data_IF_695769864868
#
_entry.id   IF_695769864868
#
_cell.length_a   1.000
_cell.length_b   1.000
_cell.length_c   1.000
_cell.angle_alpha   90.00
_cell.angle_beta   90.00
_cell.angle_gamma   90.00
#
_symmetry.space_group_name_H-M   'P 1'
#
loop_
_entity.id
_entity.type
_entity.pdbx_description
1 polymer ?
#
# COMPACT_ATOMS: atom_id res chain seq x y z
N UNK A 1 14.40 1.62 13.91
CA UNK A 1 12.64 1.67 14.50
C UNK A 1 12.31 1.33 12.95
N UNK A 2 11.80 2.61 12.59
CA UNK A 2 11.38 2.98 11.35
C UNK A 2 11.64 2.10 10.39
N UNK A 3 12.21 1.00 9.76
CA UNK A 3 12.61 0.21 8.79
C UNK A 3 11.84 -1.14 9.12
N UNK A 4 12.30 -1.20 10.94
CA UNK A 4 11.44 -2.09 11.19
C UNK A 4 10.15 -2.43 11.31
N UNK A 5 9.66 -1.06 11.80
CA UNK A 5 8.12 -1.11 11.98
C UNK A 5 7.12 -1.11 10.45
N UNK A 6 7.95 -0.73 9.27
CA UNK A 6 7.38 -0.32 7.67
C UNK A 6 7.75 -1.99 7.29
N UNK A 7 8.57 -3.20 8.01
CA UNK A 7 9.08 -4.41 7.77
C UNK A 7 7.28 -4.71 8.38
N UNK A 8 7.26 -4.92 9.48
CA UNK A 8 6.53 -5.31 10.13
C UNK A 8 4.88 -5.32 10.15
N UNK A 9 4.53 -3.85 9.29
CA UNK A 9 3.32 -3.44 9.02
C UNK A 9 3.08 -4.36 7.70
N UNK A 10 3.94 -4.52 6.59
CA UNK A 10 4.06 -4.92 5.48
C UNK A 10 3.70 -6.21 5.72
N UNK A 11 4.68 -6.97 6.49
CA UNK A 11 4.10 -8.78 6.94
C UNK A 11 2.54 -9.23 7.77
N UNK A 12 2.26 -8.18 8.20
CA UNK A 12 0.78 -8.17 9.04
C UNK A 12 0.05 -7.17 7.95
N UNK A 13 0.21 -7.04 6.87
CA UNK A 13 -0.98 -6.76 5.98
C UNK A 13 -2.29 -7.31 5.69
N UNK A 14 -2.88 -7.07 5.77
CA UNK A 14 -4.55 -8.13 5.54
C UNK A 14 -4.29 -8.63 4.15
N UNK A 15 -3.56 -8.61 3.21
CA UNK A 15 -3.27 -8.91 1.73
C UNK A 15 -2.38 -10.27 1.70
N UNK A 16 -1.92 -10.12 2.69
CA UNK A 16 -0.41 -11.46 2.89
C UNK A 16 -0.85 -12.54 3.82
N UNK A 17 -1.54 -13.71 2.73
CA UNK A 17 -1.82 -14.72 3.80
C UNK A 17 -0.52 -15.47 4.07
N UNK A 18 0.83 -15.56 3.71
CA UNK A 18 1.92 -16.20 3.85
C UNK A 18 3.37 -15.77 3.53
N UNK A 19 4.25 -15.51 4.55
CA UNK A 19 5.14 -14.57 4.43
C UNK A 19 6.65 -15.56 4.74
N UNK A 20 7.64 -15.38 4.39
CA UNK A 20 9.10 -15.46 4.86
C UNK A 20 10.10 -14.61 4.56
N UNK A 21 10.55 -14.16 5.65
CA UNK A 21 11.77 -13.28 5.79
C UNK A 21 13.09 -14.48 5.61
N UNK A 22 13.72 -13.50 4.68
CA UNK A 22 14.99 -13.65 4.34
C UNK A 22 16.24 -12.77 4.55
N UNK A 23 17.02 -13.40 5.34
CA UNK A 23 17.90 -12.58 5.10
C UNK A 23 19.73 -12.91 4.74
N UNK A 24 20.33 -11.92 4.36
CA UNK A 24 21.82 -12.63 3.93
C UNK A 24 22.85 -12.75 5.19
N UNK A 25 22.62 -12.65 6.52
CA UNK A 25 23.50 -12.95 7.83
C UNK A 25 24.04 -11.70 8.45
N UNK A 26 24.15 -10.44 7.45
CA UNK A 26 25.19 -9.82 8.77
C UNK A 26 24.23 -8.44 8.56
N UNK A 27 23.08 -8.37 8.55
CA UNK A 27 22.14 -7.44 9.29
C UNK A 27 21.82 -6.66 9.99
N UNK A 28 21.55 -5.18 10.37
CA UNK A 28 21.23 -5.29 11.87
C UNK A 28 20.09 -5.68 12.09
N UNK A 29 18.93 -6.09 11.30
CA UNK A 29 17.36 -6.69 11.43
C UNK A 29 17.57 -7.90 10.77
N UNK A 30 18.47 -8.83 11.52
CA UNK A 30 18.63 -10.24 11.18
C UNK A 30 17.19 -10.85 11.95
N UNK A 31 17.04 -12.00 11.27
CA UNK A 31 15.77 -12.85 11.78
C UNK A 31 15.84 -13.36 13.24
N UNK A 32 16.93 -13.41 13.80
CA UNK A 32 16.66 -13.07 15.38
C UNK A 32 16.40 -11.93 16.27
N UNK A 33 16.67 -10.45 15.44
CA UNK A 33 16.02 -9.08 15.98
C UNK A 33 14.66 -9.27 15.86
N UNK A 34 14.26 -9.96 14.36
CA UNK A 34 12.71 -9.20 13.77
C UNK A 34 11.62 -10.72 14.41
N UNK A 35 11.95 -11.95 14.82
CA UNK A 35 11.45 -12.60 15.58
C UNK A 35 11.61 -12.10 17.38
N UNK A 36 12.03 -11.38 17.97
CA UNK A 36 12.09 -10.92 18.96
C UNK A 36 11.17 -9.37 18.96
N UNK A 37 11.47 -8.72 17.46
CA UNK A 37 9.73 -7.95 18.05
C UNK A 37 8.67 -8.28 17.53
N UNK A 38 8.07 -9.29 16.98
CA UNK A 38 7.22 -9.81 16.84
C UNK A 38 6.88 -10.30 17.88
N UNK A 39 7.09 -10.69 19.05
CA UNK A 39 7.62 -11.60 20.36
C UNK A 39 6.96 -10.47 21.25
N UNK A 40 7.50 -9.08 21.21
CA UNK A 40 7.26 -7.49 21.89
C UNK A 40 5.49 -7.42 21.57
N UNK A 41 5.29 -7.55 20.09
CA UNK A 41 4.18 -7.18 19.59
C UNK A 41 3.01 -8.59 19.50
N UNK A 42 3.12 -9.30 20.50
CA UNK A 42 1.98 -10.64 21.11
C UNK A 42 2.07 -11.30 19.50
N UNK A 43 2.73 -10.81 18.73
CA UNK A 43 2.84 -11.91 17.49
C UNK A 43 3.73 -13.21 17.23
N UNK A 44 2.92 -14.39 16.99
CA UNK A 44 4.19 -15.80 17.15
C UNK A 44 4.75 -15.51 16.12
N UNK A 45 6.47 -15.74 15.97
CA UNK A 45 7.06 -15.64 15.01
C UNK A 45 7.44 -17.13 14.06
N UNK A 46 6.59 -17.82 14.71
CA UNK A 46 6.37 -19.15 14.25
C UNK A 46 5.90 -19.63 12.87
N UNK A 47 4.68 -18.68 13.21
CA UNK A 47 3.48 -18.48 12.24
C UNK A 47 4.46 -17.95 10.49
N UNK A 48 5.82 -17.83 10.38
CA UNK A 48 6.15 -17.05 9.48
C UNK A 48 7.27 -17.93 8.98
N UNK A 49 7.83 -18.23 8.04
CA UNK A 49 9.06 -18.38 7.27
C UNK A 49 10.31 -17.70 7.87
N UNK A 50 11.26 -18.67 7.71
CA UNK A 50 12.65 -18.06 8.27
C UNK A 50 14.11 -18.69 7.26
N UNK A 51 14.49 -17.60 6.80
CA UNK A 51 15.68 -18.27 6.04
C UNK A 51 17.36 -17.22 6.39
N UNK A 52 18.18 -18.15 5.87
CA UNK A 52 19.39 -17.26 6.59
C UNK A 52 20.73 -17.91 5.36
N UNK A 53 20.89 -17.12 4.18
CA UNK A 53 21.88 -16.95 3.39
C UNK A 53 23.09 -17.66 4.29
N UNK A 54 23.42 -17.20 5.49
CA UNK A 54 24.95 -17.87 5.98
C UNK A 54 24.60 -18.79 6.74
N UNK A 55 23.74 -18.77 7.55
CA UNK A 55 23.44 -19.91 8.36
C UNK A 55 22.81 -21.03 7.89
N UNK A 56 21.96 -20.91 6.47
CA UNK A 56 21.79 -22.09 6.11
C UNK A 56 22.08 -22.71 4.93
N UNK A 57 23.82 -22.05 5.00
CA UNK A 57 24.63 -22.94 4.31
C UNK A 57 24.81 -22.55 2.40
N UNK A 58 24.62 -21.39 2.14
CA UNK A 58 24.60 -20.69 1.09
C UNK A 58 23.21 -20.27 0.44
N UNK A 59 23.54 -20.15 -0.87
CA UNK A 59 22.64 -19.46 -1.58
C UNK A 59 21.43 -20.28 -2.16
N UNK A 60 22.07 -21.72 -2.77
CA UNK A 60 21.53 -22.89 -3.06
C UNK A 60 20.63 -23.33 -1.83
N UNK A 61 21.26 -23.55 -1.08
CA UNK A 61 20.09 -24.39 0.23
C UNK A 61 19.19 -23.60 0.69
N UNK A 62 19.67 -22.26 0.76
CA UNK A 62 18.40 -21.20 1.07
C UNK A 62 17.26 -21.31 -0.24
N UNK A 63 17.70 -21.52 -1.20
CA UNK A 63 16.24 -21.38 -2.25
C UNK A 63 15.81 -22.30 -1.87
N UNK A 64 16.25 -23.51 -1.54
CA UNK A 64 15.49 -24.86 -2.27
C UNK A 64 14.45 -24.92 -0.40
N UNK A 65 15.37 -24.32 0.58
CA UNK A 65 14.64 -24.06 1.78
C UNK A 65 13.14 -23.12 1.72
N UNK A 66 13.73 -22.25 0.96
CA UNK A 66 12.18 -21.14 0.26
C UNK A 66 11.15 -21.76 -0.21
N UNK A 67 11.53 -22.71 -1.28
CA UNK A 67 10.67 -23.29 -2.07
C UNK A 67 10.02 -24.15 -1.51
N UNK A 68 10.66 -25.21 -0.46
CA UNK A 68 10.13 -26.51 0.19
C UNK A 68 8.77 -25.44 0.89
N UNK A 69 9.60 -24.72 1.93
CA UNK A 69 8.61 -23.56 2.55
C UNK A 69 7.40 -23.54 2.12
N UNK A 70 7.13 -22.79 1.06
CA UNK A 70 6.07 -22.03 0.43
C UNK A 70 5.17 -23.31 0.03
N UNK A 71 5.98 -24.33 -0.72
CA UNK A 71 4.99 -25.60 -1.06
C UNK A 71 4.25 -25.94 -0.50
N UNK A 72 4.68 -26.24 0.93
CA UNK A 72 4.42 -26.67 2.41
C UNK A 72 2.66 -25.93 2.71
N UNK A 73 3.21 -24.72 2.94
CA UNK A 73 1.98 -23.54 2.99
C UNK A 73 1.00 -23.80 1.94
N UNK A 74 1.02 -24.32 0.62
CA UNK A 74 0.57 -24.07 -0.85
C UNK A 74 -0.28 -25.50 -0.28
N UNK A 75 -0.08 -26.13 0.37
CA UNK A 75 -0.76 -27.71 0.17
C UNK A 75 -1.44 -27.52 0.97
N UNK A 76 -1.50 -26.45 2.05
CA UNK A 76 -2.95 -26.31 3.06
C UNK A 76 -3.51 -25.30 2.64
N UNK A 77 -2.94 -24.60 1.75
CA UNK A 77 -4.06 -23.32 1.22
C UNK A 77 -5.70 -23.59 1.04
N UNK A 78 -6.36 -23.05 1.24
CA UNK A 78 -7.96 -23.33 1.05
C UNK A 78 -8.10 -22.09 -0.34
N UNK A 79 -8.90 -22.13 -1.15
CA UNK A 79 -9.23 -20.70 -2.13
C UNK A 79 -9.66 -20.04 -1.41
N UNK A 80 -9.37 -18.62 -1.54
CA UNK A 80 -10.50 -17.76 -0.46
C UNK A 80 -11.28 -17.44 -1.12
N UNK A 81 -12.41 -17.89 -0.45
CA UNK A 81 -14.02 -17.45 -0.73
C UNK A 81 -13.88 -15.54 -0.79
N UNK A 82 -14.72 -15.04 -1.90
CA UNK A 82 -15.23 -13.99 -1.26
C UNK A 82 -16.72 -13.45 -1.06
N UNK A 83 -16.23 -12.61 -0.18
CA UNK A 83 -17.90 -12.33 0.18
C UNK A 83 -17.93 -10.65 -0.04
N UNK A 84 -19.23 -10.43 0.45
CA UNK A 84 -19.53 -8.97 0.20
C UNK A 84 -18.94 -8.25 1.24
N UNK A 85 -18.25 -7.21 0.88
CA UNK A 85 -17.68 -6.46 1.68
C UNK A 85 -18.30 -5.21 1.77
N UNK A 86 -18.01 -4.56 2.46
CA UNK A 86 -18.03 -2.85 2.88
C UNK A 86 -17.35 -2.11 2.60
N UNK A 87 -17.50 -0.99 2.38
CA UNK A 87 -16.37 0.21 2.29
C UNK A 87 -15.78 0.87 3.24
N UNK A 88 -16.59 0.58 4.41
CA UNK A 88 -15.70 0.44 5.82
C UNK A 88 -14.65 -0.30 6.23
N UNK A 89 -14.68 -1.52 4.96
CA UNK A 89 -13.50 -2.46 5.52
C UNK A 89 -12.01 -1.84 5.00
N UNK A 90 -12.29 -1.05 4.12
CA UNK A 90 -11.07 -0.41 2.96
C UNK A 90 -10.35 0.54 4.05
N UNK A 91 -9.20 0.21 3.67
CA UNK A 91 -8.34 1.56 3.59
C UNK A 91 -7.45 2.25 2.34
N UNK A 92 -8.17 3.37 2.08
CA UNK A 92 -7.70 4.05 0.80
C UNK A 92 -6.45 5.08 0.69
N UNK A 93 -5.26 5.12 0.15
CA UNK A 93 -4.13 5.91 0.16
C UNK A 93 -4.70 6.95 -0.92
N UNK A 94 -5.02 7.63 -0.83
CA UNK A 94 -4.81 8.80 -2.26
C UNK A 94 -3.66 10.14 -2.29
N UNK A 95 -3.40 9.91 -3.55
CA UNK A 95 -1.79 11.06 -3.86
C UNK A 95 -2.69 11.86 -5.46
N UNK A 96 -2.12 13.05 -5.35
CA UNK A 96 -2.09 13.87 -6.32
C UNK A 96 -0.63 14.60 -6.13
N UNK A 97 -0.24 14.91 -7.26
CA UNK A 97 1.28 16.12 -7.62
C UNK A 97 0.39 17.51 -8.08
N UNK A 98 -1.40 17.61 -8.16
CA UNK A 98 -1.55 18.31 -8.55
C UNK A 98 -1.91 19.70 -7.27
N UNK A 99 -1.50 20.80 -7.83
CA UNK A 99 -1.59 22.10 -6.63
C UNK A 99 -3.06 22.95 -6.56
N UNK A 100 -4.09 22.92 -7.58
CA UNK A 100 -4.92 23.19 -7.89
C UNK A 100 -5.85 22.88 -9.13
N UNK A 101 -7.01 23.68 -9.15
CA UNK A 101 -7.88 23.20 -10.30
C UNK A 101 -9.05 21.96 -9.65
N UNK A 102 -9.61 21.87 -10.70
CA UNK A 102 -11.16 20.84 -10.19
C UNK A 102 -10.10 19.03 -9.60
N UNK A 103 -9.23 18.74 -10.16
CA UNK A 103 -8.89 17.21 -9.42
C UNK A 103 -8.71 17.71 -8.04
N UNK A 104 -7.61 18.41 -7.61
CA UNK A 104 -7.89 18.46 -6.18
C UNK A 104 -9.16 18.11 -5.22
N UNK A 105 -10.15 19.70 -5.93
CA UNK A 105 -11.25 19.68 -5.01
C UNK A 105 -12.55 18.12 -5.25
N UNK A 106 -11.99 17.40 -6.90
CA UNK A 106 -12.77 15.84 -6.57
C UNK A 106 -12.23 14.97 -5.67
N UNK A 107 -10.87 15.04 -5.64
CA UNK A 107 -10.46 13.82 -4.66
C UNK A 107 -10.78 14.16 -3.32
N UNK A 108 -11.04 15.53 -2.53
CA UNK A 108 -11.03 16.20 -1.75
C UNK A 108 -12.66 15.69 -1.17
N UNK A 109 -13.69 15.71 -2.16
CA UNK A 109 -15.46 15.11 -2.04
C UNK A 109 -15.08 13.89 -2.33
N UNK A 110 -14.37 13.26 -3.04
CA UNK A 110 -14.14 11.65 -2.89
C UNK A 110 -13.54 11.02 -1.54
N UNK A 111 -12.42 11.97 -0.63
CA UNK A 111 -11.85 11.49 0.77
C UNK A 111 -13.39 11.70 1.61
N UNK A 112 -14.34 12.96 1.70
CA UNK A 112 -14.88 13.02 2.37
C UNK A 112 -15.99 11.94 1.99
N UNK A 113 -16.37 11.50 1.04
CA UNK A 113 -17.73 10.52 0.60
C UNK A 113 -16.93 9.10 1.12
N UNK A 114 -15.70 8.75 1.24
CA UNK A 114 -14.89 7.30 1.84
C UNK A 114 -14.81 7.62 3.15
N UNK A 115 -14.86 8.58 3.68
CA UNK A 115 -14.78 8.57 5.53
C UNK A 115 -15.98 8.60 6.15
N UNK A 116 -17.35 9.12 5.10
CA UNK A 116 -18.45 8.95 5.68
C UNK A 116 -19.18 7.39 5.69
N UNK A 117 -18.53 7.23 4.59
CA UNK A 117 -19.18 5.31 4.45
C UNK A 117 -18.33 4.62 5.06
N UNK A 118 -17.65 5.06 6.08
CA UNK A 118 -16.82 4.44 7.48
C UNK A 118 -15.58 3.94 6.75
N UNK A 119 -15.24 4.31 5.85
CA UNK A 119 -13.51 3.77 4.89
C UNK A 119 -12.44 4.73 5.90
N UNK A 120 -10.90 4.41 5.83
CA UNK A 120 -10.13 5.19 6.51
C UNK A 120 -9.31 5.50 4.94
N UNK A 121 -8.89 7.09 5.22
CA UNK A 121 -8.23 7.63 4.21
C UNK A 121 -7.08 7.65 4.49
N UNK A 122 -6.30 8.25 3.92
CA UNK A 122 -4.45 8.19 3.80
C UNK A 122 -3.93 9.01 2.85
N UNK A 123 -3.67 10.41 3.38
CA UNK A 123 -3.59 11.30 2.37
C UNK A 123 -1.62 11.49 3.04
N UNK A 124 -0.85 11.62 2.37
CA UNK A 124 0.80 11.83 2.46
C UNK A 124 0.57 13.30 2.58
N UNK A 125 1.08 13.67 3.61
CA UNK A 125 1.51 15.18 3.63
C UNK A 125 2.09 16.01 2.35
N UNK A 126 2.76 15.65 2.09
CA UNK A 126 3.92 16.00 0.98
C UNK A 126 2.67 16.21 -0.58
N UNK A 127 1.55 15.71 -0.34
CA UNK A 127 0.50 15.73 -1.40
C UNK A 127 -0.33 17.22 -1.23
N UNK A 128 -0.48 18.34 -2.24
CA UNK A 128 -1.39 18.93 -2.50
C UNK A 128 -2.31 19.48 -1.71
N UNK A 129 -2.91 17.99 -2.35
CA UNK A 129 -4.09 17.57 -1.22
C UNK A 129 -4.85 17.50 0.27
N UNK A 130 -3.40 17.40 0.88
CA UNK A 130 -2.73 17.13 2.33
C UNK A 130 -3.63 18.50 3.07
N UNK A 131 -3.42 19.44 2.23
CA UNK A 131 -4.09 20.85 2.66
C UNK A 131 -5.22 21.39 2.88
N UNK A 132 -6.22 20.87 2.21
CA UNK A 132 -7.31 20.29 2.56
C UNK A 132 -8.15 19.88 3.62
N UNK A 133 -7.28 18.95 4.33
CA UNK A 133 -7.30 18.16 5.31
C UNK A 133 -5.77 18.63 6.52
N UNK A 134 -5.76 20.02 6.35
CA UNK A 134 -4.90 20.54 7.99
C UNK A 134 -5.51 20.02 9.44
N UNK A 135 -7.16 19.75 9.24
CA UNK A 135 -7.37 19.75 10.99
C UNK A 135 -7.62 18.51 11.45
N UNK A 136 -7.54 17.51 10.35
CA UNK A 136 -7.64 16.26 10.31
C UNK A 136 -6.29 15.34 10.99
N UNK A 137 -6.40 14.31 11.69
CA UNK A 137 -5.26 13.25 12.46
C UNK A 137 -4.19 13.16 11.58
N UNK A 138 -3.03 13.62 12.28
CA UNK A 138 -1.74 13.23 11.94
C UNK A 138 -1.56 11.84 12.15
N UNK A 139 -1.11 11.16 11.36
CA UNK A 139 -0.59 9.55 11.50
C UNK A 139 0.96 9.58 10.60
N UNK A 140 2.09 9.11 12.04
CA UNK A 140 3.29 8.70 11.48
C UNK A 140 3.68 7.90 10.53
N UNK A 141 4.49 7.74 9.58
CA UNK A 141 4.52 7.33 8.58
C UNK A 141 4.67 5.87 8.75
N UNK A 142 4.05 5.25 8.05
CA UNK A 142 4.02 3.32 8.13
C UNK A 142 3.03 3.19 9.89
N UNK A 143 2.36 4.20 10.58
CA UNK A 143 1.55 4.10 11.76
C UNK A 143 0.30 3.53 10.71
N UNK A 144 -0.55 2.40 11.34
CA UNK A 144 -1.85 1.67 11.05
C UNK A 144 -2.71 2.88 11.64
N UNK A 145 -3.54 3.14 10.60
CA UNK A 145 -4.54 4.00 10.48
C UNK A 145 -5.87 2.80 11.12
N UNK A 146 -6.19 3.13 12.85
CA UNK A 146 -7.18 2.00 13.20
C UNK A 146 -8.65 2.55 13.06
N UNK A 147 -9.43 3.64 13.13
CA UNK A 147 -10.30 3.79 12.81
C UNK A 147 -10.71 4.98 11.70
N UNK A 148 -12.07 4.57 11.54
CA UNK A 148 -12.60 5.04 10.13
C UNK A 148 -12.28 6.55 10.27
N UNK A 149 -11.87 7.11 8.98
CA UNK A 149 -11.93 8.73 9.12
C UNK A 149 -10.55 9.44 7.55
N UNK A 150 -10.35 10.48 7.51
CA UNK A 150 -9.47 10.54 7.54
C UNK A 150 -8.20 11.39 7.66
N UNK A 151 -6.96 10.90 7.38
CA UNK A 151 -5.76 10.95 7.97
C UNK A 151 -4.16 11.41 6.72
N UNK A 152 -3.61 12.31 7.34
CA UNK A 152 -2.50 13.18 7.01
C UNK A 152 -1.06 12.54 7.40
N UNK A 153 -0.73 11.20 6.36
CA UNK A 153 -0.02 10.61 7.22
C UNK A 153 1.90 11.61 7.03
N UNK A 154 2.70 11.74 8.04
CA UNK A 154 3.97 12.06 7.78
C UNK A 154 4.57 10.87 6.48
N UNK A 155 4.74 11.68 5.16
CA UNK A 155 6.01 11.12 4.56
C UNK A 155 7.30 11.83 5.00
N UNK A 156 8.51 11.06 4.29
CA UNK A 156 9.67 10.99 4.75
C UNK A 156 10.36 12.14 3.67
N UNK A 157 10.00 11.87 2.94
CA UNK A 157 10.38 12.79 1.76
C UNK A 157 9.36 12.97 0.55
N UNK A 158 9.34 13.51 -1.00
CA UNK A 158 8.79 13.74 -1.97
C UNK A 158 8.96 12.34 -2.51
N UNK A 159 9.93 11.36 -2.41
CA UNK A 159 9.92 10.26 -3.17
C UNK A 159 8.49 9.56 -3.54
N UNK A 160 8.63 8.71 -4.50
CA UNK A 160 6.97 8.38 -4.72
C UNK A 160 6.79 6.89 -4.26
N UNK A 161 7.94 6.04 -4.41
CA UNK A 161 8.47 4.51 -3.71
C UNK A 161 8.10 4.79 -2.22
N UNK A 162 9.14 5.47 -1.79
CA UNK A 162 8.99 5.62 -0.11
C UNK A 162 7.30 6.36 0.25
N UNK A 163 7.10 6.96 -0.05
CA UNK A 163 5.42 7.89 0.13
C UNK A 163 4.48 6.54 0.19
N UNK A 164 4.84 5.41 -1.40
CA UNK A 164 4.06 4.54 -1.75
C UNK A 164 4.22 3.74 -0.57
N UNK A 165 5.46 3.09 0.07
CA UNK A 165 5.87 2.14 0.67
C UNK A 165 4.90 2.79 1.98
N UNK A 166 5.39 3.41 2.53
CA UNK A 166 4.54 4.44 3.81
C UNK A 166 3.24 4.48 3.86
N UNK A 167 2.45 4.61 2.98
CA UNK A 167 0.84 4.49 2.85
C UNK A 167 0.54 2.71 2.76
N UNK A 168 1.32 1.81 2.38
CA UNK A 168 1.04 0.61 2.33
C UNK A 168 1.30 -0.34 3.65
N UNK A 169 2.23 -0.07 4.09
CA UNK A 169 2.76 0.71 5.58
C UNK A 169 0.93 0.93 6.51
N UNK A 170 0.49 1.88 6.29
CA UNK A 170 -0.48 2.53 7.09
C UNK A 170 -1.57 1.31 7.26
N UNK A 171 -2.06 0.32 6.02
CA UNK A 171 -2.93 -0.50 6.04
C UNK A 171 -3.59 -0.39 4.89
N UNK A 172 -3.07 0.45 3.96
CA UNK A 172 -3.49 0.96 2.85
C UNK A 172 -4.01 0.01 1.62
N UNK A 173 -5.16 -0.95 1.47
CA UNK A 173 -5.87 -2.07 0.48
C UNK A 173 -5.34 -1.44 -0.67
N UNK A 174 -6.23 -0.40 -0.98
CA UNK A 174 -5.79 0.28 -2.83
C UNK A 174 -5.08 1.80 -2.45
N UNK A 175 -4.32 2.25 -3.30
CA UNK A 175 -3.92 3.86 -3.62
C UNK A 175 -4.39 4.18 -4.91
N UNK A 176 -5.37 5.39 -4.67
CA UNK A 176 -5.32 6.05 -6.09
C UNK A 176 -4.45 7.21 -6.34
N UNK A 177 -3.77 7.21 -6.94
CA UNK A 177 -2.82 8.06 -7.54
C UNK A 177 -3.13 8.75 -8.35
N UNK A 178 -3.45 9.79 -8.60
CA UNK A 178 -3.60 11.19 -9.58
C UNK A 178 -2.80 12.06 -10.24
N UNK A 179 -1.47 11.66 -11.42
CA UNK A 179 -0.52 12.22 -11.56
C UNK A 179 -0.80 13.35 -12.36
N UNK A 180 -0.13 14.57 -12.58
CA UNK A 180 -0.25 15.21 -13.58
C UNK A 180 0.42 15.31 -14.85
N UNK A 181 2.20 14.95 -14.29
CA UNK A 181 3.09 15.05 -15.03
C UNK A 181 3.67 13.48 -15.60
N UNK A 182 3.34 12.57 -15.07
CA UNK A 182 3.89 11.16 -15.57
C UNK A 182 2.94 10.28 -14.81
N UNK A 183 3.06 9.01 -15.41
CA UNK A 183 2.48 7.91 -14.66
C UNK A 183 3.61 7.42 -13.32
N UNK A 184 3.14 6.45 -12.84
CA UNK A 184 3.79 6.40 -11.17
C UNK A 184 3.99 4.61 -11.03
N UNK A 185 4.96 4.55 -10.57
CA UNK A 185 5.04 2.99 -10.52
C UNK A 185 3.92 2.84 -9.47
N UNK A 186 3.78 1.16 -9.17
CA UNK A 186 2.66 0.09 -8.54
C UNK A 186 3.29 -0.06 -7.40
N UNK A 187 2.74 -0.56 -6.10
CA UNK A 187 3.61 -1.02 -5.12
C UNK A 187 3.27 -3.12 -5.33
N UNK A 188 4.01 -3.98 -5.42
CA UNK A 188 3.93 -5.29 -5.42
C UNK A 188 3.09 -5.98 -4.23
N UNK A 189 2.17 -5.28 -3.20
CA UNK A 189 1.71 -5.97 -2.61
C UNK A 189 0.15 -4.95 -2.24
N UNK A 190 0.34 -3.82 -2.66
CA UNK A 190 -1.04 -3.11 -2.66
C UNK A 190 -1.33 -2.48 -4.38
N UNK A 191 -3.06 -2.82 -4.71
CA UNK A 191 -3.04 -2.15 -6.27
C UNK A 191 -2.87 -0.77 -6.09
N UNK A 192 -2.31 -0.06 -7.04
CA UNK A 192 -2.39 1.31 -7.69
C UNK A 192 -3.00 1.80 -8.96
N UNK A 193 -4.07 2.29 -8.59
CA UNK A 193 -4.89 2.67 -9.51
C UNK A 193 -4.77 3.91 -10.01
N UNK A 194 -4.47 4.39 -11.22
CA UNK A 194 -3.73 5.91 -11.95
C UNK A 194 -5.29 6.45 -12.40
N UNK A 195 -5.36 8.22 -11.97
CA UNK A 195 -6.32 8.44 -12.56
C UNK A 195 -6.15 10.04 -13.10
N UNK A 196 -6.75 10.27 -14.47
CA UNK A 196 -6.06 11.63 -14.50
C UNK A 196 -6.89 12.16 -15.71
N UNK A 197 -6.70 13.61 -16.05
CA UNK A 197 -7.37 14.48 -17.26
C UNK A 197 -6.24 14.73 -18.05
N UNK A 198 -5.01 14.53 -17.26
CA UNK A 198 -3.75 15.21 -18.45
C UNK A 198 -4.08 14.63 -19.79
N UNK A 199 -4.15 15.25 -21.09
CA UNK A 199 -4.13 14.39 -22.73
C UNK A 199 -3.13 13.39 -22.55
N UNK A 200 -1.62 13.88 -22.38
CA UNK A 200 -0.14 12.44 -22.26
C UNK A 200 -0.60 12.09 -21.56
N UNK A 201 -1.50 11.72 -20.80
CA UNK A 201 -1.48 10.02 -19.79
C UNK A 201 -2.41 9.15 -19.78
N UNK A 202 -3.41 9.90 -20.96
CA UNK A 202 -4.69 9.01 -21.74
C UNK A 202 -4.65 7.43 -21.60
N UNK A 203 -2.85 6.76 -21.75
CA UNK A 203 -2.75 5.63 -22.19
C UNK A 203 -2.30 5.09 -21.21
N UNK A 204 -1.79 6.00 -20.23
CA UNK A 204 -1.21 5.20 -19.03
C UNK A 204 -1.54 5.40 -17.65
N UNK A 205 -2.71 5.45 -17.67
CA UNK A 205 -3.87 5.64 -16.12
C UNK A 205 -4.98 4.30 -16.78
N UNK A 206 -5.94 4.10 -15.17
CA UNK A 206 -6.87 3.22 -15.76
C UNK A 206 -7.81 4.12 -16.02
N UNK A 207 -8.53 5.19 -15.19
CA UNK A 207 -9.37 6.10 -15.68
C UNK A 207 -8.76 7.48 -16.25
N UNK A 208 -9.36 7.70 -17.18
CA UNK A 208 -9.36 8.99 -17.72
C UNK A 208 -10.39 9.60 -17.81
N UNK A 209 -10.52 10.97 -16.86
CA UNK A 209 -11.37 11.57 -16.25
C UNK A 209 -11.40 12.79 -17.32
N UNK A 210 -13.00 12.99 -18.01
CA UNK A 210 -13.28 13.98 -18.73
C UNK A 210 -14.63 14.22 -18.76
N UNK A 211 -15.03 15.38 -19.00
CA UNK A 211 -16.63 16.08 -19.37
C UNK A 211 -16.50 16.69 -17.86
N UNK A 212 -17.63 16.34 -17.30
CA UNK A 212 -18.25 17.21 -16.30
C UNK A 212 -17.52 16.74 -14.91
N UNK A 213 -16.61 17.68 -14.02
CA UNK A 213 -15.43 17.17 -12.75
C UNK A 213 -16.61 17.01 -12.02
N UNK A 214 -17.77 17.67 -11.58
CA UNK A 214 -18.46 17.14 -10.55
C UNK A 214 -18.89 15.38 -10.52
N UNK A 215 -18.89 14.69 -11.34
CA UNK A 215 -19.05 13.52 -11.70
C UNK A 215 -17.61 12.52 -11.15
N UNK A 216 -16.64 13.58 -11.80
CA UNK A 216 -15.33 12.52 -11.06
C UNK A 216 -15.03 12.01 -9.52
N UNK A 217 -15.25 12.24 -8.66
CA UNK A 217 -15.66 11.83 -7.49
C UNK A 217 -16.46 10.46 -7.13
N UNK A 218 -16.83 10.35 -8.03
CA UNK A 218 -18.31 8.77 -8.25
C UNK A 218 -17.76 8.11 -9.44
N UNK A 219 -17.01 8.57 -10.26
CA UNK A 219 -16.09 7.69 -11.95
C UNK A 219 -14.72 6.88 -10.52
N UNK A 220 -14.26 7.83 -9.96
CA UNK A 220 -13.16 7.24 -9.06
C UNK A 220 -13.46 6.25 -7.62
N UNK A 221 -14.73 6.75 -6.99
CA UNK A 221 -15.13 5.59 -6.08
C UNK A 221 -15.57 4.79 -7.03
N UNK A 222 -16.71 4.32 -8.37
CA UNK A 222 -16.89 2.94 -8.77
C UNK A 222 -15.29 1.84 -9.15
N UNK A 223 -14.12 2.84 -10.42
CA UNK A 223 -12.39 2.33 -9.72
C UNK A 223 -12.24 1.82 -8.58
N UNK A 224 -13.15 1.94 -7.65
CA UNK A 224 -11.86 1.93 -6.21
C UNK A 224 -12.98 0.26 -5.87
N UNK A 225 -14.26 0.94 -5.96
CA UNK A 225 -14.66 -0.70 -5.61
C UNK A 225 -14.37 -1.88 -6.99
N UNK A 226 -14.52 -1.45 -8.05
CA UNK A 226 -14.36 -2.57 -8.99
C UNK A 226 -12.40 -3.35 -8.91
N UNK A 227 -11.68 -2.64 -8.08
CA UNK A 227 -10.13 -2.97 -8.32
C UNK A 227 -10.79 -3.42 -6.77
N UNK A 228 -11.00 -3.54 -5.57
CA UNK A 228 -11.67 -4.02 -4.46
C UNK A 228 -12.04 -5.55 -4.67
N UNK A 229 -13.44 -5.32 -5.89
CA UNK A 229 -13.89 -6.67 -5.65
C UNK A 229 -13.29 -7.58 -6.87
N UNK A 230 -12.08 -7.23 -6.89
CA UNK A 230 -11.12 -7.83 -8.19
C UNK A 230 -11.84 -8.23 -9.31
N UNK A 231 -12.37 -7.40 -9.96
CA UNK A 231 -12.88 -7.00 -11.22
C UNK A 231 -12.17 -6.61 -12.28
N UNK A 232 -11.12 -6.06 -11.64
CA UNK A 232 -10.31 -4.93 -11.99
C UNK A 232 -8.61 -4.91 -11.47
N UNK A 233 -7.92 -5.28 -12.30
CA UNK A 233 -6.57 -4.77 -12.02
C UNK A 233 -5.80 -4.11 -12.98
N UNK A 234 -5.04 -2.98 -11.75
CA UNK A 234 -4.76 -2.06 -12.81
C UNK A 234 -3.30 -1.76 -13.86
N UNK A 235 -3.22 -1.22 -14.19
CA UNK A 235 -2.40 -1.26 -15.23
C UNK A 235 -1.21 -1.29 -14.54
N UNK A 236 -0.35 -0.34 -13.75
CA UNK A 236 0.73 -0.84 -13.51
C UNK A 236 1.11 -2.19 -12.99
N UNK A 237 0.43 -2.46 -12.22
CA UNK A 237 0.25 -4.17 -11.64
C UNK A 237 0.07 -5.32 -12.74
N UNK A 238 -0.47 -5.35 -13.81
CA UNK A 238 -0.43 -5.77 -15.26
C UNK A 238 1.18 -5.79 -15.72
N UNK A 239 1.62 -4.99 -15.92
CA UNK A 239 2.78 -4.51 -16.51
C UNK A 239 3.74 -5.01 -15.79
N UNK A 240 3.80 -5.06 -14.44
CA UNK A 240 4.73 -5.53 -13.79
C UNK A 240 5.58 -3.95 -13.46
N UNK A 241 5.01 -2.80 -13.45
CA UNK A 241 5.87 -1.44 -13.72
C UNK A 241 5.54 -0.99 -11.32
N UNK A 242 6.34 -1.91 -11.07
CA UNK A 242 6.38 -1.73 -9.69
C UNK A 242 7.91 -1.44 -8.82
N UNK A 243 7.45 -0.75 -7.92
CA UNK A 243 8.43 0.00 -6.77
C UNK A 243 7.99 -0.34 -5.50
N UNK A 244 9.24 -0.40 -4.89
CA UNK A 244 9.25 -0.42 -3.32
C UNK A 244 10.95 -0.17 -2.84
N UNK A 245 10.55 1.26 -1.44
CA UNK A 245 11.68 1.57 -1.00
C UNK A 245 11.46 1.80 0.30
N UNK A 246 12.27 1.39 0.82
CA UNK A 246 11.79 1.41 2.29
C UNK A 246 13.35 2.17 2.76
N UNK A 247 12.70 3.60 3.61
CA UNK A 247 13.90 4.51 3.92
C UNK A 247 14.60 3.96 5.32
N UNK A 248 16.08 4.07 5.25
CA UNK A 248 16.43 3.40 6.36
C UNK A 248 16.47 4.87 7.40
N UNK A 249 16.03 5.48 7.10
CA UNK A 249 15.54 7.05 8.67
C UNK A 249 17.39 7.38 8.32
N UNK A 250 17.55 8.05 8.96
CA UNK A 250 18.75 9.10 9.33
C UNK A 250 19.22 8.37 10.48
#
# INVERSE_FOLDING_TARGET
ELYTQLMINHLLHPAVSMALLLEHGCEKTHNGYMRLQLERLGIDPDAYGWASVQLDGGMRRVLDKIELWFRRQLEGCQPVEREDGSLAELCVGLWSDAVDGLLPSALASLACALAAAGARVVIPHTAPLAGEFSREPSLGFGVRAALSGIYVMEALSRDWSETLAGMAACGASLILACPTRRGVAGHPLVPVLQASHIPRLRRDVDAWLEGDSAKWPEELARLLCRAASGEYTSLVNRLGVLSFQVARGP
#
